data_IF_213701667277
#
_entry.id   IF_213701667277
#
_cell.length_a   1.000
_cell.length_b   1.000
_cell.length_c   1.000
_cell.angle_alpha   90.00
_cell.angle_beta   90.00
_cell.angle_gamma   90.00
#
_symmetry.space_group_name_H-M   'P 1'
#
loop_
_entity.id
_entity.type
_entity.pdbx_description
1 polymer ?
#
# COMPACT_ATOMS: atom_id res chain seq x y z
N UNK A 1 13.61 -10.82 12.57
CA UNK A 1 14.21 -8.90 12.39
C UNK A 1 13.71 -8.37 13.24
N UNK A 2 14.47 -7.34 13.53
CA UNK A 2 14.09 -6.34 14.10
C UNK A 2 12.88 -4.76 13.65
N UNK A 3 12.46 -5.28 12.28
CA UNK A 3 12.46 -4.21 11.77
C UNK A 3 10.45 -4.48 11.41
N UNK A 4 9.97 -3.46 11.64
CA UNK A 4 8.61 -3.94 11.24
C UNK A 4 8.39 -2.54 9.95
N UNK A 5 7.72 -3.34 8.80
CA UNK A 5 7.39 -3.05 8.06
C UNK A 5 5.52 -2.48 7.77
N UNK A 6 6.02 -1.20 7.46
CA UNK A 6 4.08 -0.68 7.55
C UNK A 6 3.90 0.05 6.00
N UNK A 7 2.70 -0.99 5.57
CA UNK A 7 2.48 -0.36 4.51
C UNK A 7 1.42 0.48 4.64
N UNK A 8 0.41 1.64 4.00
CA UNK A 8 -0.76 2.46 4.67
C UNK A 8 -0.97 3.40 3.51
N UNK A 9 -2.16 4.16 3.45
CA UNK A 9 -2.51 5.21 2.63
C UNK A 9 -2.67 6.32 3.68
N UNK A 10 -2.59 7.54 3.48
CA UNK A 10 -3.08 9.31 3.56
C UNK A 10 -4.39 9.37 3.44
N UNK A 11 -5.12 9.23 4.16
CA UNK A 11 -6.66 10.26 4.10
C UNK A 11 -6.18 11.55 3.58
N UNK A 12 -7.19 12.13 2.84
CA UNK A 12 -7.01 13.60 2.15
C UNK A 12 -5.60 14.05 1.25
N UNK A 13 -4.65 12.54 0.82
CA UNK A 13 -4.39 12.63 -0.15
C UNK A 13 -4.45 12.55 -1.35
N UNK A 14 -3.66 13.22 -2.44
CA UNK A 14 -4.55 13.18 -3.77
C UNK A 14 -3.51 13.49 -4.89
N UNK A 15 -3.41 12.24 -5.37
CA UNK A 15 -4.56 10.96 -5.37
C UNK A 15 -4.11 10.12 -4.22
N UNK A 16 -4.91 9.98 -3.39
CA UNK A 16 -4.07 8.48 -2.89
C UNK A 16 -3.61 7.26 -3.27
N UNK A 17 -2.51 7.04 -2.62
CA UNK A 17 -1.66 5.86 -2.62
C UNK A 17 -1.25 5.58 -1.68
N UNK A 18 -0.61 4.40 -1.81
CA UNK A 18 0.50 2.88 -1.46
C UNK A 18 1.82 3.84 -0.99
N UNK A 19 1.91 3.90 0.63
CA UNK A 19 3.06 4.68 1.20
C UNK A 19 3.49 3.07 2.11
N UNK A 20 5.04 3.09 2.10
CA UNK A 20 5.48 2.20 3.05
C UNK A 20 6.69 3.32 4.09
N UNK A 21 6.79 2.57 5.17
CA UNK A 21 7.41 3.22 7.04
C UNK A 21 8.02 1.82 7.21
N UNK A 22 9.46 2.21 7.73
CA UNK A 22 9.93 0.96 8.64
C UNK A 22 10.18 1.66 9.91
N UNK A 23 9.79 1.08 10.84
CA UNK A 23 10.03 1.07 12.17
C UNK A 23 11.32 0.11 12.50
N UNK A 24 12.39 0.48 13.17
CA UNK A 24 13.15 -0.49 14.27
C UNK A 24 12.65 -0.54 15.69
N UNK A 25 12.49 -1.69 15.90
CA UNK A 25 12.00 -2.20 17.25
C UNK A 25 12.97 -2.15 18.28
N UNK A 26 14.69 -2.67 18.35
CA UNK A 26 15.39 -2.75 19.47
C UNK A 26 15.27 -1.29 20.34
N UNK A 27 14.95 -0.52 20.32
CA UNK A 27 14.45 0.56 21.47
C UNK A 27 12.79 0.19 21.99
N UNK A 28 12.63 0.96 23.60
CA UNK A 28 11.25 0.81 23.92
C UNK A 28 10.24 0.98 22.86
N UNK A 29 8.75 1.05 22.99
CA UNK A 29 8.14 1.07 22.14
C UNK A 29 7.41 2.24 22.33
N UNK A 30 7.48 3.18 23.42
CA UNK A 30 7.07 4.35 23.61
C UNK A 30 8.22 5.25 22.77
N UNK A 31 9.41 4.70 22.18
CA UNK A 31 10.70 5.67 21.56
C UNK A 31 10.55 5.30 20.15
N UNK A 32 9.84 3.84 19.77
CA UNK A 32 9.56 3.92 18.26
C UNK A 32 9.00 5.17 17.32
N UNK A 33 9.95 5.22 16.30
CA UNK A 33 9.05 6.50 15.22
C UNK A 33 9.65 5.98 14.20
N UNK A 34 8.46 6.24 13.42
CA UNK A 34 9.24 5.80 11.72
C UNK A 34 9.74 6.62 11.23
N UNK A 35 10.37 5.79 10.04
CA UNK A 35 11.24 6.64 8.68
C UNK A 35 10.07 7.47 8.05
N UNK A 36 10.58 8.17 7.79
CA UNK A 36 9.96 9.23 6.66
C UNK A 36 9.50 8.29 5.31
N UNK A 37 8.11 8.45 5.10
CA UNK A 37 7.29 7.21 4.57
C UNK A 37 8.04 7.42 3.16
N UNK A 38 8.09 6.36 2.20
CA UNK A 38 8.10 6.24 0.79
C UNK A 38 7.09 5.44 0.06
N UNK A 39 6.48 6.47 -1.54
CA UNK A 39 5.99 5.75 -2.35
C UNK A 39 5.81 4.52 -2.43
N UNK A 40 5.09 3.61 -2.51
CA UNK A 40 5.31 1.86 -3.06
C UNK A 40 4.28 1.93 -4.62
N UNK A 41 3.18 2.66 -4.52
CA UNK A 41 2.29 2.32 -5.20
C UNK A 41 1.42 3.34 -5.72
N UNK A 42 0.95 3.93 -6.87
CA UNK A 42 0.32 5.17 -7.53
C UNK A 42 -0.56 4.85 -8.58
N UNK A 43 -1.96 4.72 -9.06
CA UNK A 43 -2.78 4.81 -10.02
C UNK A 43 -2.31 5.31 -11.16
N UNK A 44 -2.17 4.66 -11.99
CA UNK A 44 -1.55 4.67 -13.25
C UNK A 44 -2.54 4.42 -14.63
N UNK A 45 -3.43 3.34 -13.74
CA UNK A 45 -4.64 2.35 -15.36
C UNK A 45 -5.31 3.10 -14.58
N UNK A 46 -6.78 2.57 -16.27
CA UNK A 46 -7.61 3.17 -16.02
C UNK A 46 -8.74 2.36 -15.30
N UNK A 47 -8.79 1.35 -14.82
CA UNK A 47 -9.72 0.22 -13.64
C UNK A 47 -9.24 1.27 -12.46
N UNK A 48 -7.95 1.86 -12.08
CA UNK A 48 -7.74 2.05 -10.91
C UNK A 48 -8.08 3.72 -10.57
N UNK A 49 -8.95 4.05 -11.49
CA UNK A 49 -9.23 5.30 -11.50
C UNK A 49 -8.01 6.87 -11.96
N UNK A 50 -6.96 6.54 -12.34
CA UNK A 50 -5.80 7.11 -13.33
C UNK A 50 -6.71 8.29 -13.90
N UNK A 51 -7.92 8.67 -14.75
CA UNK A 51 -8.37 8.97 -15.44
C UNK A 51 -8.92 10.26 -15.02
N UNK A 52 -9.31 10.26 -13.53
CA UNK A 52 -10.25 10.39 -12.69
C UNK A 52 -9.91 12.29 -12.08
N UNK A 53 -10.82 13.12 -11.74
CA UNK A 53 -9.71 13.73 -10.71
C UNK A 53 -9.25 13.97 -9.75
N UNK A 54 -7.96 14.37 -9.88
CA UNK A 54 -7.15 14.41 -8.59
C UNK A 54 -7.80 15.07 -7.52
N UNK A 55 -8.28 14.53 -6.51
CA UNK A 55 -8.86 15.43 -5.53
C UNK A 55 -8.50 14.43 -3.88
N UNK A 56 -8.53 15.45 -3.34
CA UNK A 56 -8.51 14.93 -1.23
C UNK A 56 -9.48 14.14 -1.27
N UNK A 57 -8.93 12.69 -0.92
CA UNK A 57 -9.79 11.78 -0.10
C UNK A 57 -10.98 11.93 1.00
N UNK A 58 -11.74 11.94 1.38
CA UNK A 58 -12.88 12.29 2.27
C UNK A 58 -11.80 10.85 2.97
N UNK A 59 -12.34 10.87 4.61
CA UNK A 59 -12.21 9.89 5.53
C UNK A 59 -13.52 8.86 5.65
N UNK A 60 -13.01 7.68 5.23
CA UNK A 60 -14.49 7.08 5.35
C UNK A 60 -14.86 5.97 3.78
N UNK A 61 -15.82 5.23 3.53
CA UNK A 61 -16.22 4.53 2.12
C UNK A 61 -16.26 5.82 1.15
N UNK A 62 -16.22 5.26 0.43
CA UNK A 62 -16.16 5.76 -1.17
C UNK A 62 -17.39 5.54 -1.85
N UNK A 63 -18.32 6.33 -2.23
CA UNK A 63 -19.54 5.91 -3.20
C UNK A 63 -19.15 6.35 -4.56
N UNK A 64 -18.18 6.47 -4.99
CA UNK A 64 -18.28 6.60 -6.54
C UNK A 64 -16.85 6.70 -6.44
N UNK A 65 -16.27 6.49 -8.10
CA UNK A 65 -14.76 5.89 -8.42
C UNK A 65 -13.90 7.23 -7.82
N UNK A 66 -12.78 6.79 -7.73
CA UNK A 66 -11.87 8.32 -7.38
C UNK A 66 -10.53 7.39 -7.90
N UNK A 67 -10.09 8.75 -8.33
CA UNK A 67 -8.50 9.06 -8.75
C UNK A 67 -7.22 8.23 -7.43
N UNK A 68 -7.58 6.85 -6.85
CA UNK A 68 -6.80 6.84 -5.86
C UNK A 68 -6.61 5.76 -5.96
N UNK A 69 -5.77 4.75 -4.91
CA UNK A 69 -5.28 3.56 -4.03
C UNK A 69 -5.56 3.03 -2.71
N UNK A 70 -6.37 2.32 -1.88
CA UNK A 70 -6.79 1.96 -0.32
C UNK A 70 -6.29 0.56 -0.12
N UNK A 71 -6.30 0.65 1.01
CA UNK A 71 -6.24 -0.76 1.72
C UNK A 71 -5.21 -1.73 1.68
N UNK A 72 -4.48 -1.26 2.19
CA UNK A 72 -3.15 -1.92 1.27
C UNK A 72 -2.91 -3.37 2.38
N UNK A 73 -3.33 -4.75 1.66
CA UNK A 73 -2.74 -5.69 2.09
C UNK A 73 -1.37 -6.53 1.72
N UNK A 74 -0.63 -6.90 2.55
CA UNK A 74 0.92 -7.90 2.25
C UNK A 74 0.59 -8.67 2.30
N UNK A 75 0.66 -10.02 1.25
CA UNK A 75 0.91 -11.43 1.89
C UNK A 75 1.95 -11.74 1.33
N UNK A 76 2.72 -12.18 2.39
CA UNK A 76 3.75 -13.64 2.16
C UNK A 76 3.45 -14.99 1.70
N UNK A 77 3.72 -15.56 0.28
CA UNK A 77 3.68 -16.76 0.23
C UNK A 77 5.04 -17.57 -0.19
N UNK A 78 5.17 -18.65 -0.31
CA UNK A 78 5.86 -19.70 -1.50
C UNK A 78 5.37 -19.67 -2.26
N UNK A 79 5.86 -19.78 -3.66
CA UNK A 79 5.77 -19.65 -4.67
C UNK A 79 6.59 -21.08 -5.63
N UNK A 80 5.63 -21.72 -6.48
CA UNK A 80 6.22 -23.19 -6.87
C UNK A 80 6.66 -24.21 -5.71
N UNK A 81 6.93 -25.17 -6.61
CA UNK A 81 7.62 -26.47 -5.32
C UNK A 81 8.80 -26.02 -4.95
N UNK A 82 9.08 -25.02 -4.85
CA UNK A 82 10.46 -24.36 -4.94
C UNK A 82 10.20 -23.88 -2.38
N UNK A 83 10.64 -24.78 -2.07
CA UNK A 83 10.08 -24.40 -0.65
C UNK A 83 11.23 -22.95 -0.14
N UNK A 84 12.05 -22.69 -0.87
CA UNK A 84 12.77 -21.37 -0.67
C UNK A 84 12.69 -20.08 -1.80
N UNK A 85 11.46 -20.22 -2.63
CA UNK A 85 10.93 -19.36 -3.25
C UNK A 85 9.86 -18.33 -2.99
N UNK A 86 9.97 -17.89 -2.08
CA UNK A 86 9.24 -16.85 -1.03
C UNK A 86 9.18 -15.75 -2.04
N UNK A 87 7.53 -15.72 -2.19
CA UNK A 87 6.64 -14.27 -2.89
C UNK A 87 5.51 -13.33 -2.26
N UNK A 88 6.10 -12.08 -2.04
CA UNK A 88 5.46 -11.19 -1.29
C UNK A 88 4.76 -10.44 -2.47
N UNK A 89 3.11 -10.06 -2.06
CA UNK A 89 2.58 -9.82 -2.76
C UNK A 89 1.35 -8.77 -2.01
N UNK A 90 1.18 -7.46 -3.20
CA UNK A 90 0.02 -6.38 -2.44
C UNK A 90 -0.76 -6.47 -2.68
N UNK A 91 -2.08 -6.54 -1.98
CA UNK A 91 -3.13 -6.44 -2.29
C UNK A 91 -3.83 -5.19 -2.45
N UNK A 92 -4.71 -4.55 -3.11
CA UNK A 92 -4.90 -3.14 -2.70
C UNK A 92 -6.26 -2.90 -3.04
N UNK A 93 -7.24 -1.86 -2.69
CA UNK A 93 -8.70 -1.24 -3.60
C UNK A 93 -7.70 -0.38 -4.44
N UNK A 94 -8.59 -0.07 -5.84
CA UNK A 94 -8.67 1.41 -6.30
C UNK A 94 -9.71 1.49 -6.57
N UNK A 95 -9.93 2.13 -7.69
CA UNK A 95 -10.89 3.54 -7.67
C UNK A 95 -11.97 3.66 -6.77
N UNK A 96 -11.32 3.88 -5.99
CA UNK A 96 -12.59 4.23 -4.60
C UNK A 96 -13.23 3.48 -3.93
N UNK A 97 -12.23 1.91 -3.92
CA UNK A 97 -12.99 0.90 -3.90
C UNK A 97 -13.68 -0.01 -4.63
N UNK A 98 -14.15 0.63 -5.90
CA UNK A 98 -14.42 0.06 -6.79
C UNK A 98 -13.95 -1.02 -7.75
N UNK A 99 -12.88 -1.53 -7.45
CA UNK A 99 -12.08 -2.68 -7.61
C UNK A 99 -10.80 -3.10 -7.23
N UNK A 100 -10.01 -3.95 -7.37
CA UNK A 100 -9.15 -5.02 -6.32
C UNK A 100 -7.93 -5.23 -7.34
N UNK A 101 -6.41 -4.55 -6.71
CA UNK A 101 -5.51 -4.95 -7.69
C UNK A 101 -4.69 -5.67 -7.15
N UNK A 102 -3.85 -6.60 -7.48
CA UNK A 102 -2.19 -7.35 -6.91
C UNK A 102 -0.99 -7.27 -7.58
N UNK A 103 -0.16 -7.18 -6.86
CA UNK A 103 1.22 -6.70 -7.63
C UNK A 103 2.22 -7.72 -6.55
N UNK A 104 3.15 -7.72 -7.09
CA UNK A 104 4.65 -8.62 -6.63
C UNK A 104 5.19 -7.59 -6.07
N UNK A 105 5.57 -7.44 -4.95
CA UNK A 105 7.03 -6.77 -4.16
C UNK A 105 7.95 -7.36 -4.56
N UNK A 106 8.72 -6.63 -4.89
CA UNK A 106 10.30 -6.74 -4.79
C UNK A 106 11.33 -6.65 -3.65
N UNK A 107 12.72 -6.85 -3.15
CA UNK A 107 12.99 -6.47 -2.04
C UNK A 107 13.47 -5.80 -1.90
N UNK A 108 13.41 -4.75 -2.58
CA UNK A 108 13.89 -3.03 -3.03
C UNK A 108 12.56 -2.29 -2.10
N UNK A 109 11.16 -2.51 -2.12
CA UNK A 109 10.26 -1.89 -1.95
C UNK A 109 9.46 -1.52 -0.74
#
# INVERSE_FOLDING_TARGET
GHRLLIWFTRARSAPEQILRTTVDLLDDWTNWRPTPPVEVLRPTEAWEGAGLAVEPTPRGPSFQPQHGLRDPYVLDVSVDDDPDAAGRWLFYAAAGEFSLGVTRLDDAT
#
